data_IF_717351544354
#
_entry.id   IF_717351544354
#
_cell.length_a   1.000
_cell.length_b   1.000
_cell.length_c   1.000
_cell.angle_alpha   90.00
_cell.angle_beta   90.00
_cell.angle_gamma   90.00
#
_symmetry.space_group_name_H-M   'P 1'
#
loop_
_entity.id
_entity.type
_entity.pdbx_description
1 polymer ?
#
# COMPACT_ATOMS: atom_id res chain seq x y z
N UNK A 1 12.07 31.10 -0.54
CA UNK A 1 13.73 30.33 -0.76
C UNK A 1 13.78 29.77 0.03
N UNK A 2 14.15 28.60 -0.17
CA UNK A 2 14.18 27.26 0.45
C UNK A 2 14.94 26.38 -0.69
N UNK A 3 16.07 26.81 -1.20
CA UNK A 3 17.24 26.52 -1.68
C UNK A 3 18.08 25.83 -1.31
N UNK A 4 18.58 25.05 -0.39
CA UNK A 4 19.09 24.51 0.60
C UNK A 4 19.02 23.08 0.04
N UNK A 5 20.06 22.07 0.10
CA UNK A 5 20.48 21.03 0.03
C UNK A 5 19.24 20.00 1.04
N UNK A 6 19.11 20.51 2.13
CA UNK A 6 18.53 19.78 2.48
C UNK A 6 16.93 20.06 2.30
N UNK A 7 15.77 20.92 1.54
CA UNK A 7 14.65 21.07 0.76
C UNK A 7 14.11 19.92 0.39
N UNK A 8 14.79 19.47 -0.85
CA UNK A 8 14.18 18.19 -1.34
C UNK A 8 13.83 16.92 -0.69
N UNK A 9 15.30 16.76 0.53
CA UNK A 9 15.64 16.20 1.46
C UNK A 9 14.22 15.81 2.02
N UNK A 10 14.06 17.19 3.09
CA UNK A 10 12.86 17.14 4.44
C UNK A 10 11.67 16.77 3.22
N UNK A 11 11.26 17.16 1.86
CA UNK A 11 10.02 16.81 1.10
C UNK A 11 9.77 15.08 0.98
N UNK A 12 11.12 14.53 0.78
CA UNK A 12 11.04 12.68 0.55
C UNK A 12 10.87 12.31 2.08
N UNK A 13 11.20 13.16 3.03
CA UNK A 13 10.56 12.31 4.57
C UNK A 13 9.34 12.58 4.85
N UNK A 14 8.39 13.96 4.24
CA UNK A 14 7.23 14.38 4.91
C UNK A 14 6.89 13.25 3.77
N UNK A 15 7.19 12.72 2.67
CA UNK A 15 6.22 12.09 1.78
C UNK A 15 6.41 10.74 2.15
N UNK A 16 7.37 10.02 3.13
CA UNK A 16 7.60 9.16 3.13
C UNK A 16 5.85 8.83 4.46
N UNK A 17 6.48 9.91 5.91
CA UNK A 17 5.07 10.24 6.73
C UNK A 17 4.04 10.15 5.97
N UNK A 18 3.44 10.66 5.21
CA UNK A 18 2.52 11.19 4.38
C UNK A 18 2.21 9.73 3.84
N UNK A 19 2.63 8.98 3.23
CA UNK A 19 2.09 7.46 2.94
C UNK A 19 1.85 6.71 3.68
N UNK A 20 2.89 6.67 5.11
CA UNK A 20 2.88 6.04 5.84
C UNK A 20 2.01 5.82 6.80
N UNK A 21 1.22 7.23 6.69
CA UNK A 21 0.16 7.60 7.73
C UNK A 21 -1.37 7.49 6.65
N UNK A 22 -1.07 7.41 5.36
CA UNK A 22 -2.47 6.44 4.82
C UNK A 22 -2.76 5.31 4.56
N UNK A 23 -1.62 4.83 4.49
CA UNK A 23 -1.49 3.06 4.81
C UNK A 23 -1.58 2.50 6.10
N UNK A 24 -1.18 3.07 6.66
CA UNK A 24 -0.41 2.47 8.09
C UNK A 24 0.67 1.46 8.20
N UNK A 25 1.26 1.67 6.99
CA UNK A 25 2.74 0.91 7.34
C UNK A 25 3.76 1.72 5.96
N UNK A 26 5.14 1.47 6.60
CA UNK A 26 6.16 2.17 5.22
C UNK A 26 6.77 0.40 5.33
N UNK A 27 8.14 0.76 3.94
CA UNK A 27 8.99 -0.57 3.88
C UNK A 27 10.37 0.13 4.32
N UNK A 28 11.41 -0.62 4.76
CA UNK A 28 12.63 -0.57 5.06
C UNK A 28 12.91 -0.33 3.75
N UNK A 29 13.11 -0.38 2.54
CA UNK A 29 13.19 0.06 1.18
C UNK A 29 12.72 1.47 1.14
N UNK A 30 11.52 2.13 1.40
CA UNK A 30 11.06 3.21 1.33
C UNK A 30 11.50 4.43 2.75
N UNK A 31 11.80 3.55 3.70
CA UNK A 31 12.81 4.01 4.55
C UNK A 31 14.40 4.95 4.65
N UNK A 32 15.23 3.45 3.63
CA UNK A 32 16.39 3.89 3.36
C UNK A 32 16.29 4.85 2.13
N UNK A 33 15.74 4.60 1.30
CA UNK A 33 14.94 5.85 0.35
C UNK A 33 14.81 7.17 0.61
N UNK A 34 14.24 7.38 1.73
CA UNK A 34 13.67 8.72 2.17
C UNK A 34 15.04 9.08 2.70
N UNK A 35 15.83 8.59 3.41
CA UNK A 35 16.75 9.15 4.54
C UNK A 35 18.15 9.21 3.91
N UNK A 36 18.10 8.26 2.32
CA UNK A 36 19.58 8.78 1.64
C UNK A 36 19.76 10.39 1.26
N UNK A 37 20.42 10.85 2.07
CA UNK A 37 20.91 12.14 2.14
C UNK A 37 22.01 12.31 3.10
N UNK A 38 22.36 13.59 3.04
CA UNK A 38 23.84 14.20 4.13
C UNK A 38 23.83 13.90 5.73
N UNK A 39 22.59 13.71 6.17
CA UNK A 39 22.22 13.43 7.93
C UNK A 39 21.54 11.80 7.92
N UNK A 40 21.92 10.76 7.13
CA UNK A 40 21.66 9.92 7.39
C UNK A 40 22.87 8.84 8.34
N UNK A 41 22.37 9.17 9.67
CA UNK A 41 23.01 8.53 10.61
C UNK A 41 22.17 7.32 10.82
N UNK A 42 22.89 5.95 11.64
CA UNK A 42 22.09 4.74 12.62
C UNK A 42 21.60 5.58 13.82
N UNK A 43 22.13 6.77 14.54
CA UNK A 43 21.10 7.13 15.10
C UNK A 43 19.57 7.81 14.66
N UNK A 44 20.08 8.47 13.95
CA UNK A 44 18.90 9.24 13.11
C UNK A 44 18.13 7.80 12.69
N UNK A 45 18.22 7.30 12.05
CA UNK A 45 17.59 6.29 11.47
C UNK A 45 16.82 5.32 12.71
N UNK A 46 16.90 5.23 13.95
CA UNK A 46 16.22 4.82 15.19
C UNK A 46 15.37 5.82 15.58
N UNK A 47 15.57 6.99 15.36
CA UNK A 47 14.79 8.01 16.15
C UNK A 47 13.35 8.54 15.05
N UNK A 48 13.74 8.28 13.87
CA UNK A 48 12.84 8.70 12.50
C UNK A 48 12.11 7.05 12.89
N UNK A 49 12.72 5.89 13.07
CA UNK A 49 12.00 4.50 13.27
C UNK A 49 10.71 4.55 14.38
N UNK A 50 11.30 4.83 15.28
CA UNK A 50 10.75 5.31 16.58
C UNK A 50 9.42 6.47 16.43
N UNK A 51 9.50 7.31 15.94
CA UNK A 51 8.38 8.51 15.46
C UNK A 51 7.68 7.62 14.87
N UNK A 52 7.66 6.56 13.44
CA UNK A 52 7.06 5.98 12.85
C UNK A 52 6.24 5.30 13.70
N UNK A 53 6.91 4.30 14.32
CA UNK A 53 5.95 3.50 15.29
C UNK A 53 5.14 4.54 16.51
N UNK A 54 5.51 5.51 16.99
CA UNK A 54 4.58 6.44 17.75
C UNK A 54 3.14 6.59 17.47
N UNK A 55 3.45 6.84 15.73
CA UNK A 55 2.59 7.02 15.23
C UNK A 55 1.57 6.57 14.23
N UNK A 56 2.14 4.87 15.15
CA UNK A 56 1.15 3.87 14.45
C UNK A 56 1.23 3.41 12.92
N UNK A 57 2.57 3.67 12.15
CA UNK A 57 3.17 3.34 11.21
C UNK A 57 4.02 1.84 11.11
N UNK A 58 3.48 1.08 10.81
CA UNK A 58 4.17 -0.26 10.81
C UNK A 58 5.48 -0.30 9.96
N UNK A 59 6.85 -0.53 9.98
CA UNK A 59 7.85 -0.83 9.36
C UNK A 59 7.99 -2.48 8.55
N UNK A 60 7.83 -2.45 7.32
CA UNK A 60 7.84 -3.76 6.76
C UNK A 60 9.01 -4.11 5.80
N UNK A 61 9.63 -5.44 6.13
CA UNK A 61 10.75 -5.75 5.30
C UNK A 61 10.00 -5.99 3.16
N UNK A 62 8.67 -5.88 3.18
CA UNK A 62 8.11 -5.90 2.07
C UNK A 62 6.74 -5.66 2.63
N UNK A 63 6.09 -4.76 1.30
CA UNK A 63 4.68 -4.31 0.58
C UNK A 63 3.74 -5.86 1.12
N UNK A 64 2.56 -5.72 2.11
CA UNK A 64 1.92 -6.56 2.17
C UNK A 64 1.64 -7.68 0.90
N UNK A 65 1.08 -9.11 0.70
CA UNK A 65 1.43 -9.31 -0.58
C UNK A 65 0.24 -9.10 -0.92
N UNK A 66 -0.45 -8.40 -2.54
CA UNK A 66 -1.69 -8.38 -2.75
C UNK A 66 -2.64 -9.35 -2.54
N UNK A 67 -2.59 -10.85 -1.85
CA UNK A 67 -3.55 -11.41 -1.31
C UNK A 67 -4.14 -10.86 -0.09
N UNK A 68 -3.07 -9.89 0.72
CA UNK A 68 -4.32 -9.75 2.00
C UNK A 68 -5.39 -9.17 1.90
N UNK A 69 -5.72 -8.00 1.17
CA UNK A 69 -6.32 -7.14 0.19
C UNK A 69 -7.58 -7.94 -0.29
N UNK A 70 -7.03 -8.44 -1.15
CA UNK A 70 -8.12 -9.93 -1.83
C UNK A 70 -8.43 -10.61 -1.12
N UNK A 71 -7.79 -11.15 -0.07
CA UNK A 71 -8.48 -12.08 0.99
C UNK A 71 -9.50 -11.44 1.39
N UNK A 72 -9.75 -9.71 1.83
CA UNK A 72 -10.93 -9.45 2.78
C UNK A 72 -11.19 -9.71 1.59
N UNK A 73 -11.79 -9.13 0.29
CA UNK A 73 -12.10 -8.68 -0.79
C UNK A 73 -12.87 -10.29 -0.86
N UNK A 74 -12.18 -11.14 -1.00
CA UNK A 74 -12.98 -12.54 -1.06
C UNK A 74 -14.10 -12.67 -0.33
N UNK A 75 -13.73 -12.93 1.00
CA UNK A 75 -14.72 -12.83 2.68
C UNK A 75 -15.95 -12.04 1.98
N UNK A 76 -15.87 -10.25 1.21
CA UNK A 76 -16.92 -9.62 1.22
C UNK A 76 -17.47 -10.54 -0.18
N UNK A 77 -17.00 -10.53 -1.04
CA UNK A 77 -17.83 -10.89 -2.45
C UNK A 77 -18.52 -12.71 -1.85
N UNK A 78 -17.85 -13.58 -1.32
CA UNK A 78 -18.21 -14.42 -0.52
C UNK A 78 -19.65 -14.49 -0.19
N UNK A 79 -19.84 -13.29 1.39
CA UNK A 79 -21.07 -13.36 0.97
C UNK A 79 -21.81 -12.79 0.48
N UNK A 80 -22.01 -12.09 -0.49
CA UNK A 80 -22.67 -11.20 -1.18
C UNK A 80 -23.02 -12.17 -2.95
N UNK A 81 -22.30 -13.26 -2.75
CA UNK A 81 -21.86 -13.55 -4.57
C UNK A 81 -21.37 -11.87 -5.18
N UNK A 82 -20.68 -11.59 -5.10
CA UNK A 82 -20.25 -10.77 -6.15
C UNK A 82 -19.51 -9.81 -5.61
N UNK A 83 -18.60 -9.17 -6.46
CA UNK A 83 -18.02 -7.62 -5.92
C UNK A 83 -17.96 -6.83 -7.13
N UNK A 84 -17.34 -5.55 -6.94
CA UNK A 84 -17.30 -4.30 -8.23
C UNK A 84 -16.12 -4.45 -8.47
N UNK A 85 -15.76 -3.19 -9.71
CA UNK A 85 -14.49 -3.69 -10.48
C UNK A 85 -13.87 -2.47 -9.69
N UNK A 86 -14.81 -1.68 -8.75
CA UNK A 86 -14.40 -0.37 -8.20
C UNK A 86 -13.36 -1.37 -7.31
N UNK A 87 -14.26 -1.93 -6.76
CA UNK A 87 -13.94 -2.75 -5.15
C UNK A 87 -11.99 -3.58 -5.61
N UNK A 88 -12.66 -4.44 -6.92
CA UNK A 88 -11.10 -4.97 -7.19
C UNK A 88 -9.85 -4.27 -7.41
N UNK A 89 -10.40 -3.17 -8.19
CA UNK A 89 -9.62 -2.15 -8.29
C UNK A 89 -8.56 -1.20 -7.11
N UNK A 90 -9.83 -1.28 -6.21
CA UNK A 90 -9.02 -0.43 -5.02
C UNK A 90 -8.23 -1.53 -4.28
N UNK A 91 -8.32 -2.66 -4.30
CA UNK A 91 -7.29 -3.84 -3.78
C UNK A 91 -6.41 -4.06 -4.52
N UNK A 92 -6.66 -3.95 -5.83
CA UNK A 92 -5.61 -4.57 -6.91
C UNK A 92 -4.87 -3.24 -6.81
N UNK A 93 -3.17 -3.62 -6.95
CA UNK A 93 -1.99 -2.34 -7.44
C UNK A 93 -2.18 -2.08 -8.34
N UNK A 94 -2.26 -0.72 -9.05
CA UNK A 94 -2.20 0.25 -10.21
C UNK A 94 -0.69 -0.98 -10.87
N UNK A 95 -0.95 -1.22 -12.24
CA UNK A 95 0.50 -1.66 -12.93
C UNK A 95 0.81 -3.25 -12.82
N UNK A 96 -0.62 -4.35 -12.41
CA UNK A 96 -0.37 -5.39 -12.47
C UNK A 96 -0.38 -5.72 -13.92
N UNK A 97 0.09 -7.08 -14.26
CA UNK A 97 0.05 -7.54 -15.48
C UNK A 97 -1.02 -8.17 -16.27
N UNK A 98 -1.54 -8.16 -17.55
CA UNK A 98 -2.32 -8.64 -18.21
C UNK A 98 -2.77 -10.22 -17.08
N UNK A 99 -1.24 -11.20 -17.32
CA UNK A 99 -1.82 -12.32 -16.58
C UNK A 99 -1.87 -12.31 -15.10
N UNK A 100 -1.47 -11.25 -14.32
CA UNK A 100 -1.85 -11.20 -12.77
C UNK A 100 -3.31 -10.98 -12.84
N UNK A 101 -3.93 -10.32 -13.28
CA UNK A 101 -5.29 -9.96 -13.13
C UNK A 101 -6.23 -11.02 -13.61
N UNK A 102 -6.02 -11.70 -14.81
CA UNK A 102 -6.63 -13.04 -15.28
C UNK A 102 -6.30 -13.92 -14.07
N UNK A 103 -5.10 -14.40 -13.62
CA UNK A 103 -5.27 -14.87 -12.29
C UNK A 103 -6.49 -14.58 -11.24
N UNK A 104 -6.52 -13.26 -10.89
CA UNK A 104 -7.27 -13.23 -10.18
C UNK A 104 -8.52 -13.10 -9.95
N UNK A 105 -8.61 -12.47 -11.43
CA UNK A 105 -10.56 -13.11 -12.11
C UNK A 105 -10.66 -14.27 -11.85
N UNK A 106 -9.74 -15.21 -12.39
CA UNK A 106 -10.28 -16.67 -12.02
C UNK A 106 -10.72 -17.44 -10.72
N UNK A 107 -9.88 -16.63 -9.97
CA UNK A 107 -9.59 -17.26 -8.58
C UNK A 107 -11.17 -16.28 -7.98
N UNK A 108 -11.35 -15.54 -8.64
CA UNK A 108 -12.95 -14.91 -7.92
C UNK A 108 -14.16 -15.46 -8.56
N UNK A 109 -13.67 -16.22 -9.78
CA UNK A 109 -14.84 -17.13 -10.50
C UNK A 109 -15.40 -18.46 -9.71
N UNK A 110 -13.83 -19.03 -9.53
CA UNK A 110 -13.63 -20.68 -8.85
C UNK A 110 -14.49 -20.45 -7.53
N UNK A 111 -14.08 -19.42 -6.65
CA UNK A 111 -14.67 -19.23 -5.18
C UNK A 111 -16.23 -19.24 -5.50
N UNK A 112 -17.03 -18.71 -6.86
CA UNK A 112 -18.13 -18.58 -6.88
C UNK A 112 -18.84 -17.14 -6.71
N UNK A 113 -17.45 -16.12 -7.17
CA UNK A 113 -18.05 -14.92 -6.75
C UNK A 113 -18.25 -13.80 -8.24
N UNK A 114 -19.13 -13.01 -8.72
CA UNK A 114 -19.27 -12.56 -9.76
C UNK A 114 -18.75 -10.94 -9.84
N UNK A 115 -17.68 -11.03 -10.38
CA UNK A 115 -17.44 -9.30 -10.77
C UNK A 115 -18.15 -8.37 -11.34
N UNK A 116 -18.72 -7.59 -11.44
CA UNK A 116 -19.68 -6.70 -11.79
C UNK A 116 -19.28 -5.18 -11.55
N UNK A 117 -19.44 -4.29 -12.67
CA UNK A 117 -19.64 -2.68 -12.61
C UNK A 117 -19.74 -2.37 -11.72
N UNK A 118 -21.30 -2.22 -11.77
CA UNK A 118 -21.97 -1.72 -10.60
C UNK A 118 -22.96 -3.03 -9.63
N UNK A 119 -22.82 -2.62 -8.31
CA UNK A 119 -23.74 -3.39 -7.43
C UNK A 119 -25.22 -3.35 -8.31
N UNK A 120 -26.16 -4.69 -8.30
CA UNK A 120 -26.70 -5.11 -9.15
C UNK A 120 -28.43 -4.59 -8.01
N UNK A 121 -28.76 -3.75 -8.33
CA UNK A 121 -30.17 -2.54 -7.68
C UNK A 121 -30.03 -1.49 -7.90
N UNK A 122 -29.59 -0.79 -8.83
CA UNK A 122 -29.98 0.88 -9.48
C UNK A 122 -30.90 0.58 -10.80
#
# INVERSE_FOLDING_TARGET
MAGGAFGPWVERIAGLIGSGRDRGWVTRAEIGAALEGPASSPAFIKEVLAALADMGIAVRGRPPPPDQAFTRLVRLGRARGYVTVDELNAVLPPGLSAEAIELHLARLSDLGIEVVEREPGE
#
